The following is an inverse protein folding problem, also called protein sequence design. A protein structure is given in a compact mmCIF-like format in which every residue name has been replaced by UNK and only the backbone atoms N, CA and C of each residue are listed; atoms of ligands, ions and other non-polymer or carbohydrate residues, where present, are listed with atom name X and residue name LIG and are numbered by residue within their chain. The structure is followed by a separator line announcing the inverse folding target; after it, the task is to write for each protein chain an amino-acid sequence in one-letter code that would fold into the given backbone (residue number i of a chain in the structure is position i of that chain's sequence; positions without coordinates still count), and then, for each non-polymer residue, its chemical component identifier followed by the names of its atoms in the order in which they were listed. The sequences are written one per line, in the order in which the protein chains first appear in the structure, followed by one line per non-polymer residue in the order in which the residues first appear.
data_IF_633110605059
#
_entry.id   IF_633110605059
#
_cell.length_a   1.000
_cell.length_b   1.000
_cell.length_c   1.000
_cell.angle_alpha   90.00
_cell.angle_beta   90.00
_cell.angle_gamma   90.00
#
_symmetry.space_group_name_H-M   'P 1'
#
loop_
_entity.id
_entity.type
_entity.pdbx_description
1 polymer ?
#
# COMPACT_ATOMS: atom_id res chain seq x y z
N UNK A 1 27.82 -52.41 -4.50
CA UNK A 1 26.75 -51.19 -5.31
C UNK A 1 25.49 -51.47 -4.21
N UNK A 2 24.53 -50.10 -4.40
CA UNK A 2 23.48 -49.19 -4.07
C UNK A 2 23.14 -48.72 -2.48
N UNK A 3 23.25 -47.79 -2.24
CA UNK A 3 22.51 -47.29 -1.12
C UNK A 3 22.64 -45.81 -1.05
N UNK A 4 22.66 -45.02 -1.76
CA UNK A 4 22.78 -43.40 -1.57
C UNK A 4 21.26 -42.56 -2.46
N UNK A 5 20.65 -43.38 -3.55
CA UNK A 5 19.82 -42.96 -4.08
C UNK A 5 18.15 -42.72 -3.68
N UNK A 6 17.67 -43.19 -2.81
CA UNK A 6 16.62 -42.90 -2.11
C UNK A 6 15.80 -42.28 -1.24
N UNK A 7 16.84 -41.12 -0.69
CA UNK A 7 15.92 -40.14 -0.05
C UNK A 7 15.91 -38.83 -0.57
N UNK A 8 16.22 -38.29 -1.44
CA UNK A 8 15.52 -37.21 -2.33
C UNK A 8 14.66 -37.22 -3.11
N UNK A 9 13.99 -38.15 -3.42
CA UNK A 9 12.60 -38.70 -3.87
C UNK A 9 11.28 -37.99 -3.14
N UNK A 10 11.21 -38.93 -1.91
CA UNK A 10 10.69 -38.18 -1.21
C UNK A 10 9.78 -36.98 -0.52
N UNK A 11 11.03 -36.31 -0.55
CA UNK A 11 11.09 -34.71 -0.24
C UNK A 11 9.95 -34.07 -1.06
N UNK A 12 10.15 -34.60 -2.15
CA UNK A 12 9.46 -33.48 -3.18
C UNK A 12 8.22 -33.84 -3.31
N UNK A 13 7.09 -34.83 -3.19
CA UNK A 13 6.34 -35.10 -3.32
C UNK A 13 4.93 -34.56 -2.41
N UNK A 14 5.89 -34.03 -0.79
CA UNK A 14 5.00 -33.40 -0.10
C UNK A 14 4.25 -32.32 -0.04
N UNK A 15 5.48 -30.85 -0.83
CA UNK A 15 5.20 -29.90 -0.90
C UNK A 15 3.50 -29.28 -1.93
N UNK A 16 3.18 -30.08 -2.75
CA UNK A 16 2.63 -29.76 -3.73
C UNK A 16 1.14 -30.09 -3.26
N UNK A 17 1.10 -30.91 -2.04
CA UNK A 17 -0.69 -30.87 -1.86
C UNK A 17 -1.38 -29.91 -0.51
N UNK A 18 -0.33 -29.29 -0.43
CA UNK A 18 -0.44 -27.72 0.55
C UNK A 18 -1.33 -26.54 0.24
N UNK A 19 -1.31 -26.99 -1.41
CA UNK A 19 -1.93 -25.18 -2.01
C UNK A 19 -3.12 -25.51 -1.99
N UNK A 20 -3.81 -26.58 -2.91
CA UNK A 20 -5.11 -26.59 -3.06
C UNK A 20 -5.93 -26.44 -1.84
N UNK A 21 -5.95 -26.28 -0.98
CA UNK A 21 -6.61 -26.21 0.67
C UNK A 21 -7.01 -24.82 0.74
N UNK A 22 -6.18 -24.16 0.36
CA UNK A 22 -6.50 -22.35 0.44
C UNK A 22 -7.55 -21.86 0.09
N UNK A 23 -7.00 -22.26 -1.42
CA UNK A 23 -7.73 -21.42 -2.80
C UNK A 23 -9.22 -21.61 -2.65
N UNK A 24 -9.78 -22.22 -1.78
CA UNK A 24 -11.23 -22.82 -1.74
C UNK A 24 -11.67 -21.93 -0.69
N UNK A 25 -11.40 -20.96 0.07
CA UNK A 25 -12.49 -20.50 1.37
C UNK A 25 -12.59 -18.70 0.81
N UNK A 26 -12.40 -18.24 -0.80
CA UNK A 26 -12.08 -16.78 -0.76
C UNK A 26 -14.00 -16.42 -1.84
N UNK A 27 -13.98 -18.13 -2.32
CA UNK A 27 -15.41 -17.98 -3.62
C UNK A 27 -16.36 -18.50 -2.59
N UNK A 28 -16.25 -18.29 -1.73
CA UNK A 28 -17.64 -18.35 -0.48
C UNK A 28 -18.23 -17.00 -0.30
N UNK A 29 -17.12 -16.19 0.16
CA UNK A 29 -17.60 -14.54 0.10
C UNK A 29 -17.90 -13.52 -0.36
N UNK A 30 -18.21 -13.56 -1.69
CA UNK A 30 -18.83 -13.34 -2.49
C UNK A 30 -20.32 -13.68 -2.78
N UNK A 31 -21.40 -12.95 -1.78
CA UNK A 31 -22.65 -13.26 -1.89
C UNK A 31 -23.28 -12.56 -3.18
N UNK A 32 -24.03 -13.54 -3.91
CA UNK A 32 -24.77 -13.21 -4.87
C UNK A 32 -25.64 -12.31 -5.20
N UNK A 33 -26.18 -11.77 -6.39
CA UNK A 33 -27.52 -10.80 -6.69
C UNK A 33 -27.12 -9.09 -6.83
N UNK A 34 -27.49 -8.37 -7.68
CA UNK A 34 -28.49 -8.58 -8.61
C UNK A 34 -28.62 -8.04 -10.27
N UNK A 35 -29.41 -9.01 -10.98
CA UNK A 35 -29.85 -8.89 -12.08
C UNK A 35 -30.75 -7.37 -12.23
N UNK A 36 -30.34 -6.67 -12.66
CA UNK A 36 -31.22 -5.29 -13.54
C UNK A 36 -31.75 -5.66 -14.86
N UNK A 37 -32.71 -6.08 -15.06
CA UNK A 37 -33.44 -6.07 -16.29
C UNK A 37 -33.21 -4.38 -16.79
N UNK A 38 -33.26 -4.69 -18.27
CA UNK A 38 -33.21 -3.56 -19.40
C UNK A 38 -34.87 -2.41 -19.22
N UNK A 39 -34.13 -1.35 -18.48
CA UNK A 39 -35.30 -0.70 -18.24
C UNK A 39 -35.43 0.94 -18.56
N UNK A 40 -35.58 1.07 -19.69
CA UNK A 40 -35.59 2.74 -20.34
C UNK A 40 -36.22 3.57 -19.82
N UNK A 41 -36.03 4.38 -18.80
CA UNK A 41 -36.69 5.13 -17.70
C UNK A 41 -35.54 6.65 -17.82
N UNK A 42 -36.31 7.57 -18.54
CA UNK A 42 -35.51 9.11 -18.49
C UNK A 42 -35.14 9.19 -16.95
N UNK A 43 -34.40 9.57 -16.36
CA UNK A 43 -34.26 10.29 -14.85
C UNK A 43 -33.62 11.66 -15.04
N UNK A 44 -34.30 12.61 -14.24
CA UNK A 44 -34.22 13.99 -14.47
C UNK A 44 -32.63 14.32 -13.72
N UNK A 45 -31.88 15.48 -13.82
CA UNK A 45 -30.36 15.72 -13.75
C UNK A 45 -30.76 16.24 -12.00
N UNK A 46 -30.16 15.56 -11.31
CA UNK A 46 -30.05 15.89 -9.91
C UNK A 46 -28.67 15.87 -9.53
N UNK A 47 -28.61 17.66 -9.36
CA UNK A 47 -27.65 18.17 -8.93
C UNK A 47 -26.17 17.39 -8.47
N UNK A 48 -25.79 17.82 -9.52
CA UNK A 48 -23.94 17.77 -9.59
C UNK A 48 -23.48 18.50 -7.53
N UNK A 49 -22.67 17.81 -7.71
CA UNK A 49 -21.36 18.25 -6.81
C UNK A 49 -21.42 17.81 -5.45
N UNK A 50 -21.01 15.84 -5.82
CA UNK A 50 -19.98 15.29 -5.08
C UNK A 50 -18.72 15.14 -6.60
N UNK A 51 -17.85 16.42 -6.75
CA UNK A 51 -16.77 15.90 -7.34
C UNK A 51 -16.16 14.81 -6.50
N UNK A 52 -16.19 13.53 -6.47
CA UNK A 52 -14.71 12.85 -6.59
C UNK A 52 -14.26 13.89 -6.69
N UNK A 53 -13.57 14.21 -6.12
CA UNK A 53 -12.00 14.88 -6.14
C UNK A 53 -10.97 13.28 -5.84
N UNK A 54 -10.59 12.79 -7.22
CA UNK A 54 -9.68 11.47 -7.73
C UNK A 54 -8.24 12.15 -6.82
N UNK A 55 -8.36 11.36 -5.89
CA UNK A 55 -7.26 12.09 -5.16
C UNK A 55 -5.79 12.34 -6.40
N UNK A 56 -5.43 13.76 -6.36
CA UNK A 56 -4.25 13.91 -7.26
C UNK A 56 -3.09 13.31 -6.70
N UNK A 57 -2.12 12.21 -7.19
CA UNK A 57 -1.71 11.24 -6.90
C UNK A 57 -0.71 11.97 -5.47
N UNK A 58 -0.22 10.89 -5.17
CA UNK A 58 0.13 10.72 -3.40
C UNK A 58 1.40 12.43 -2.87
N UNK A 59 0.51 12.91 -2.30
CA UNK A 59 0.61 14.22 -1.74
C UNK A 59 2.64 14.25 -1.50
N UNK A 60 3.00 13.62 -1.15
CA UNK A 60 4.50 13.39 -0.70
C UNK A 60 5.25 13.47 -1.73
N UNK A 61 5.17 13.05 -2.93
CA UNK A 61 5.52 13.31 -4.09
C UNK A 61 5.73 14.80 -4.92
N UNK A 62 4.65 15.68 -4.67
CA UNK A 62 4.34 17.16 -4.72
C UNK A 62 5.58 17.95 -3.90
N UNK A 63 5.45 17.66 -1.98
CA UNK A 63 6.18 18.00 -1.04
C UNK A 63 6.97 18.86 -1.20
N UNK A 64 6.97 20.05 -0.31
CA UNK A 64 8.25 20.94 -0.66
C UNK A 64 8.57 20.79 0.87
N UNK A 65 10.21 21.93 1.02
CA UNK A 65 10.64 21.12 2.49
C UNK A 65 10.10 21.57 3.49
N UNK A 66 9.03 22.47 3.63
CA UNK A 66 8.39 23.22 4.56
C UNK A 66 7.40 21.59 5.04
N UNK A 67 6.67 21.24 3.47
CA UNK A 67 5.45 20.44 3.94
C UNK A 67 6.34 19.17 4.26
N UNK A 68 7.13 18.68 4.04
CA UNK A 68 7.87 17.72 4.40
C UNK A 68 8.38 17.62 5.95
N UNK A 69 8.88 19.30 6.21
CA UNK A 69 9.65 19.13 7.75
C UNK A 69 7.92 18.59 8.89
N UNK A 70 6.62 18.87 8.21
CA UNK A 70 5.82 19.34 8.78
C UNK A 70 5.26 17.78 8.80
N UNK A 71 5.36 17.24 7.58
CA UNK A 71 4.38 16.28 7.81
C UNK A 71 5.36 15.35 7.66
N UNK A 72 6.49 14.64 7.41
CA UNK A 72 7.65 13.94 7.62
C UNK A 72 9.02 14.22 7.98
N UNK A 73 9.19 14.67 9.44
CA UNK A 73 10.13 15.17 10.15
C UNK A 73 11.76 14.50 9.83
N UNK A 74 12.69 15.09 9.95
CA UNK A 74 14.24 14.99 9.25
C UNK A 74 13.92 13.45 9.90
N UNK A 75 14.10 13.23 11.60
CA UNK A 75 14.35 11.92 12.17
C UNK A 75 13.60 10.98 11.17
N UNK A 76 12.37 10.97 11.37
CA UNK A 76 11.54 9.58 10.41
C UNK A 76 11.89 9.58 8.94
N UNK A 77 12.50 10.28 8.50
CA UNK A 77 12.65 10.50 6.89
C UNK A 77 14.43 9.57 6.96
N UNK A 78 15.30 10.07 8.22
CA UNK A 78 16.07 9.03 8.21
C UNK A 78 15.89 7.48 8.62
N UNK A 79 15.24 7.90 9.68
CA UNK A 79 14.92 5.83 10.13
C UNK A 79 14.18 5.23 8.77
N UNK A 80 13.84 5.61 7.91
CA UNK A 80 12.54 4.78 7.13
C UNK A 80 13.33 5.02 5.75
N UNK A 81 14.46 6.00 5.15
CA UNK A 81 14.36 5.89 3.87
C UNK A 81 16.27 6.00 3.77
N UNK A 82 16.93 5.99 5.08
CA UNK A 82 18.38 6.04 4.68
C UNK A 82 19.02 4.99 5.68
N UNK A 83 18.25 4.21 6.58
CA UNK A 83 18.34 2.85 6.99
C UNK A 83 18.67 1.73 5.95
N UNK A 84 19.97 0.68 6.20
CA UNK A 84 19.89 -0.43 5.87
C UNK A 84 18.72 -1.13 6.02
N UNK A 85 18.72 -1.49 7.52
CA UNK A 85 17.87 -2.09 7.94
C UNK A 85 17.00 -1.12 9.26
N UNK A 86 16.11 -0.75 8.93
CA UNK A 86 14.98 0.18 9.21
C UNK A 86 14.66 -0.56 10.88
N UNK A 87 14.60 0.23 11.68
CA UNK A 87 13.38 -1.04 12.86
C UNK A 87 12.24 -0.92 12.41
N UNK A 88 11.57 -1.94 12.76
CA UNK A 88 9.96 -2.14 12.42
C UNK A 88 8.99 -1.33 13.31
N UNK A 89 9.64 -1.11 14.58
CA UNK A 89 8.60 -0.10 15.09
C UNK A 89 8.73 1.05 14.48
N UNK A 90 9.97 2.06 14.72
CA UNK A 90 10.09 3.76 14.51
C UNK A 90 10.02 3.52 12.86
N UNK A 91 9.82 2.47 12.02
CA UNK A 91 8.77 2.60 11.19
C UNK A 91 7.68 3.00 10.74
N UNK A 92 7.04 2.06 11.89
CA UNK A 92 5.52 2.14 11.80
C UNK A 92 4.89 3.31 12.23
N UNK A 93 5.61 3.66 13.38
CA UNK A 93 5.38 5.52 14.10
C UNK A 93 5.14 6.53 12.88
N UNK A 94 6.84 6.47 12.04
CA UNK A 94 6.84 7.50 11.64
C UNK A 94 6.01 7.42 10.13
N UNK A 95 5.65 6.52 9.53
CA UNK A 95 4.78 5.68 8.80
C UNK A 95 3.63 6.33 8.82
N UNK A 96 2.19 6.23 10.16
CA UNK A 96 1.29 6.48 10.92
C UNK A 96 1.22 7.80 11.11
N UNK A 97 2.30 8.12 11.50
CA UNK A 97 2.42 10.02 12.09
C UNK A 97 1.94 10.82 10.50
N UNK A 98 3.06 10.37 9.68
CA UNK A 98 3.23 10.67 8.25
C UNK A 98 1.74 10.40 7.70
N UNK A 99 1.10 9.68 7.76
CA UNK A 99 -0.27 9.63 7.10
C UNK A 99 -1.02 10.30 7.81
N UNK A 100 -0.95 10.37 8.99
CA UNK A 100 -2.49 11.49 9.59
C UNK A 100 -1.95 12.45 9.53
N UNK A 101 -0.72 13.22 9.24
CA UNK A 101 -0.27 14.72 9.03
C UNK A 101 -0.81 15.20 7.80
N UNK A 102 -0.67 13.98 6.78
CA UNK A 102 -0.79 14.05 5.66
C UNK A 102 -2.40 14.15 5.36
N UNK A 103 -3.03 13.67 6.23
CA UNK A 103 -4.71 13.23 5.74
C UNK A 103 -5.15 14.55 6.34
N UNK A 104 -4.40 15.37 7.44
CA UNK A 104 -5.40 16.19 8.53
C UNK A 104 -4.80 17.56 7.50
N UNK A 105 -3.52 17.91 7.04
CA UNK A 105 -3.64 18.94 6.06
C UNK A 105 -4.30 18.63 4.64
N UNK A 106 -4.21 17.50 3.80
CA UNK A 106 -4.66 17.53 2.31
C UNK A 106 -5.99 17.15 2.34
N UNK A 107 -6.23 16.33 3.32
CA UNK A 107 -7.93 15.33 3.17
C UNK A 107 -7.76 14.16 2.33
N UNK A 108 -6.20 13.85 1.93
CA UNK A 108 -5.82 12.55 1.36
C UNK A 108 -4.92 11.37 2.70
N UNK A 109 -5.99 10.13 2.08
CA UNK A 109 -5.65 9.40 3.42
C UNK A 109 -4.51 8.52 2.30
N UNK A 110 -3.38 8.50 3.03
CA UNK A 110 -2.19 7.82 2.31
C UNK A 110 -2.17 6.34 2.70
N UNK A 111 -1.79 5.17 1.98
CA UNK A 111 -1.44 4.12 2.58
C UNK A 111 0.05 4.06 3.17
N UNK A 112 0.43 2.82 3.70
CA UNK A 112 1.77 2.64 4.00
C UNK A 112 2.57 2.35 2.60
N UNK A 113 2.40 1.76 1.77
CA UNK A 113 2.66 1.62 0.57
C UNK A 113 3.23 2.95 0.18
N UNK A 114 2.10 4.04 0.31
CA UNK A 114 2.10 5.19 -0.20
C UNK A 114 3.55 5.99 0.18
N UNK A 115 3.71 6.10 1.58
CA UNK A 115 4.49 6.69 2.22
C UNK A 115 5.96 5.99 1.83
N UNK A 116 6.29 4.98 1.99
CA UNK A 116 7.42 3.68 1.68
C UNK A 116 7.52 3.98 0.13
N UNK A 117 7.04 4.42 -0.91
CA UNK A 117 7.38 4.51 -2.54
C UNK A 117 8.33 5.12 -2.66
N UNK A 118 9.61 4.14 -3.43
CA UNK A 118 10.55 4.81 -3.92
C UNK A 118 11.12 6.09 -4.23
N UNK A 119 9.79 6.77 -4.80
CA UNK A 119 9.54 8.03 -5.65
C UNK A 119 9.65 8.79 -4.66
N UNK A 120 8.51 8.27 -3.21
CA UNK A 120 8.80 9.64 -2.32
C UNK A 120 10.28 9.68 -1.82
N UNK A 121 10.96 8.34 -1.26
CA UNK A 121 12.17 8.90 -0.96
C UNK A 121 13.08 8.89 -1.52
N UNK A 122 12.95 9.10 -3.01
CA UNK A 122 14.32 9.72 -4.20
C UNK A 122 13.58 11.26 -3.71
N UNK A 123 12.32 11.67 -3.59
CA UNK A 123 12.35 13.39 -3.71
C UNK A 123 12.26 14.02 -2.27
N UNK A 124 12.27 12.87 -1.11
CA UNK A 124 12.30 13.64 0.11
C UNK A 124 14.37 13.63 0.32
N UNK A 125 14.66 12.79 -0.49
CA UNK A 125 16.49 13.01 -0.35
C UNK A 125 16.72 14.51 -0.93
N UNK A 126 16.56 14.34 -2.01
CA UNK A 126 16.24 15.62 -2.79
C UNK A 126 15.96 17.05 -2.21
N UNK A 127 14.69 17.33 -1.90
CA UNK A 127 14.46 17.64 -0.68
C UNK A 127 14.71 18.50 0.20
N UNK A 128 15.46 17.75 1.04
CA UNK A 128 15.66 17.67 1.96
C UNK A 128 17.23 17.87 2.00
N UNK A 129 17.99 17.62 1.15
CA UNK A 129 19.34 17.69 0.79
C UNK A 129 19.88 16.26 1.37
N UNK A 130 19.25 15.04 1.65
CA UNK A 130 19.96 13.76 2.40
C UNK A 130 21.07 13.26 1.53
N UNK A 131 21.85 13.24 0.84
CA UNK A 131 22.23 12.86 -0.55
C UNK A 131 22.84 11.46 0.23
#
# INVERSE_FOLDING_TARGET
MGARAMRNVWMIVSGLAVVVAIGGAVYYFFPKQSAATTSNVPQPPSTDNRVLVVPAGNPLLKADKAQFRQWLPPYCGADIFLQSQPEPHKVDVCVNGTVQRVASATGIKLSRADVLDSRVKAHWREVMGAK
#
